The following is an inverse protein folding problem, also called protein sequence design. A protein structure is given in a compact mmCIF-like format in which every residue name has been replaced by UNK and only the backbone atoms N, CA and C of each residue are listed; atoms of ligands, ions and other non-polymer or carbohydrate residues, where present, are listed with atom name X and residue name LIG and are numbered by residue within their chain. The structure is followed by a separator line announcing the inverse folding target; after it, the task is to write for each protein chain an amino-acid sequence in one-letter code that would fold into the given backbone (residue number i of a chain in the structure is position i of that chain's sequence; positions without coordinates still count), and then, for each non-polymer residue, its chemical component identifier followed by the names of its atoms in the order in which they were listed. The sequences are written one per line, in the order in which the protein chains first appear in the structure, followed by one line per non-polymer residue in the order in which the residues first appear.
data_IF_400552873592
#
_entry.id   IF_400552873592
#
_cell.length_a   1.000
_cell.length_b   1.000
_cell.length_c   1.000
_cell.angle_alpha   90.00
_cell.angle_beta   90.00
_cell.angle_gamma   90.00
#
_symmetry.space_group_name_H-M   'P 1'
#
loop_
_entity.id
_entity.type
_entity.pdbx_description
1 polymer ?
#
# COMPACT_ATOMS: atom_id res chain seq x y z
N UNK A 1 14.00 4.63 16.77
CA UNK A 1 13.68 4.31 15.23
C UNK A 1 12.27 2.80 14.93
N UNK A 2 11.56 3.71 14.23
CA UNK A 2 10.63 2.90 13.71
C UNK A 2 10.71 2.15 11.73
N UNK A 3 10.59 0.90 11.83
CA UNK A 3 10.60 0.29 10.64
C UNK A 3 9.41 0.67 10.14
N UNK A 4 9.23 0.94 8.66
CA UNK A 4 7.82 1.28 8.05
C UNK A 4 8.26 0.85 6.64
N UNK A 5 7.48 0.26 5.35
CA UNK A 5 7.54 0.80 4.34
C UNK A 5 6.46 1.56 3.86
N UNK A 6 7.16 2.35 2.76
CA UNK A 6 6.22 3.14 1.77
C UNK A 6 6.37 2.61 0.85
N UNK A 7 4.70 2.43 -0.34
CA UNK A 7 4.23 2.50 -1.21
C UNK A 7 3.75 3.83 -2.08
N UNK A 8 4.07 4.18 -3.13
CA UNK A 8 4.26 5.06 -3.94
C UNK A 8 2.86 4.66 -5.33
N UNK A 9 1.85 5.64 -5.80
CA UNK A 9 1.33 5.69 -6.92
C UNK A 9 1.39 5.83 -8.28
N UNK A 10 3.26 6.32 -8.41
CA UNK A 10 3.34 7.18 -9.51
C UNK A 10 4.60 6.54 -9.69
N UNK A 11 5.51 6.82 -10.51
CA UNK A 11 6.95 6.24 -10.84
C UNK A 11 7.70 7.10 -10.14
N UNK A 12 8.15 6.69 -8.94
CA UNK A 12 8.94 7.78 -8.29
C UNK A 12 10.54 7.55 -8.70
N UNK A 13 11.42 8.56 -8.99
CA UNK A 13 12.37 7.98 -9.03
C UNK A 13 13.71 7.73 -7.65
N UNK A 14 12.81 6.68 -7.11
CA UNK A 14 13.19 5.80 -5.41
C UNK A 14 14.57 5.80 -5.34
N UNK A 15 15.93 6.17 -6.51
CA UNK A 15 17.27 6.13 -5.65
C UNK A 15 17.55 7.63 -5.64
N UNK A 16 16.91 8.72 -6.33
CA UNK A 16 17.19 10.16 -6.02
C UNK A 16 16.45 10.42 -4.54
N UNK A 17 15.12 10.11 -4.23
CA UNK A 17 14.21 9.95 -3.49
C UNK A 17 15.63 9.35 -2.11
N UNK A 18 16.02 8.04 -2.05
CA UNK A 18 16.57 8.00 -1.18
C UNK A 18 17.94 8.68 -0.16
N UNK A 19 18.20 9.22 -1.55
CA UNK A 19 19.30 10.16 -0.99
C UNK A 19 18.83 11.29 -0.36
N UNK A 20 17.57 11.87 -0.90
CA UNK A 20 16.80 13.17 0.22
C UNK A 20 16.54 12.06 1.15
N UNK A 21 16.22 11.38 1.49
CA UNK A 21 15.17 10.85 2.32
C UNK A 21 16.45 10.55 3.27
N UNK A 22 17.91 10.12 3.47
CA UNK A 22 18.56 9.94 4.19
C UNK A 22 19.04 11.34 4.71
N UNK A 23 18.91 12.50 3.90
CA UNK A 23 19.28 13.87 4.50
C UNK A 23 17.97 14.50 5.38
N UNK A 24 16.98 13.95 5.12
CA UNK A 24 15.66 14.31 6.28
C UNK A 24 15.55 13.17 7.36
N UNK A 25 17.09 12.80 7.41
CA UNK A 25 16.80 11.66 8.77
C UNK A 25 16.08 10.36 8.88
N UNK A 26 15.90 9.44 7.58
CA UNK A 26 15.40 8.83 7.27
C UNK A 26 16.80 7.69 7.55
N UNK A 27 16.81 6.55 8.03
CA UNK A 27 17.77 5.67 8.09
C UNK A 27 17.42 4.40 7.32
N UNK A 28 18.42 3.09 6.92
CA UNK A 28 18.57 2.11 6.74
C UNK A 28 17.50 1.81 5.35
N UNK A 29 17.78 2.97 4.49
CA UNK A 29 16.70 2.79 3.47
C UNK A 29 17.25 1.72 2.60
N UNK A 30 15.77 0.75 2.01
CA UNK A 30 15.92 -0.36 1.63
C UNK A 30 14.76 -0.06 0.07
N UNK A 31 15.21 -0.68 -1.16
CA UNK A 31 14.23 -0.22 -2.24
C UNK A 31 13.73 -1.07 -2.64
N UNK A 32 12.71 -1.33 -2.66
CA UNK A 32 11.46 -2.30 -2.53
C UNK A 32 11.02 -2.53 -4.65
N UNK A 33 12.37 -2.67 -5.26
CA UNK A 33 11.95 -2.63 -6.57
C UNK A 33 10.53 -3.35 -7.61
N UNK A 34 10.35 -4.20 -6.79
CA UNK A 34 8.87 -4.82 -7.43
C UNK A 34 7.55 -4.80 -6.80
N UNK A 35 8.09 -3.77 -6.13
CA UNK A 35 6.68 -2.74 -5.14
C UNK A 35 6.60 -1.31 -5.73
N UNK A 36 7.84 -1.01 -6.12
CA UNK A 36 7.28 0.52 -6.69
C UNK A 36 7.58 1.46 -5.09
N UNK A 37 8.18 0.90 -4.63
CA UNK A 37 8.17 1.44 -3.23
C UNK A 37 9.97 0.88 -1.94
N UNK A 38 9.25 1.55 -0.73
CA UNK A 38 11.30 1.35 0.10
C UNK A 38 10.52 1.53 1.69
N UNK A 39 12.24 0.60 2.20
CA UNK A 39 11.71 0.30 4.09
C UNK A 39 12.60 1.19 4.25
N UNK A 40 12.18 1.92 5.25
CA UNK A 40 13.02 2.69 5.91
C UNK A 40 12.97 2.59 7.45
N UNK A 41 13.87 3.02 7.92
CA UNK A 41 13.64 3.59 9.36
C UNK A 41 13.67 5.46 9.60
N UNK A 42 12.78 5.64 10.80
CA UNK A 42 12.55 6.45 11.09
C UNK A 42 12.20 7.02 12.66
N UNK A 43 12.52 8.02 13.39
CA UNK A 43 12.01 8.45 14.30
C UNK A 43 10.64 8.98 14.27
N UNK A 44 9.41 9.35 13.13
CA UNK A 44 8.44 9.45 12.91
C UNK A 44 7.76 8.53 13.58
N UNK A 45 6.11 8.47 14.22
CA UNK A 45 5.34 7.88 13.45
C UNK A 45 4.62 7.70 12.06
N UNK A 46 3.91 6.55 11.65
CA UNK A 46 3.62 6.44 10.44
C UNK A 46 2.87 7.14 9.52
N UNK A 47 1.96 7.95 10.58
CA UNK A 47 1.40 8.94 9.86
C UNK A 47 2.24 10.36 9.77
N UNK A 48 2.94 10.58 10.60
CA UNK A 48 3.87 11.78 9.98
C UNK A 48 4.89 11.36 9.16
N UNK A 49 5.31 10.18 9.36
CA UNK A 49 5.99 9.60 8.13
C UNK A 49 5.51 9.57 6.62
N UNK A 50 4.60 9.32 6.80
CA UNK A 50 3.39 9.36 5.05
C UNK A 50 3.62 10.85 4.56
N UNK A 51 2.96 12.11 5.63
CA UNK A 51 3.03 13.30 5.72
C UNK A 51 4.63 13.78 5.27
N UNK A 52 5.43 13.35 6.24
CA UNK A 52 6.95 14.19 5.65
C UNK A 52 7.32 13.87 4.10
N UNK A 53 7.01 12.67 3.62
CA UNK A 53 7.25 11.91 3.02
C UNK A 53 6.46 12.67 1.22
N UNK A 54 5.39 12.69 1.68
CA UNK A 54 4.47 13.29 0.91
C UNK A 54 5.01 14.85 0.54
N UNK A 55 5.69 15.52 1.34
CA UNK A 55 6.20 17.02 1.36
C UNK A 55 7.18 17.05 0.71
N UNK A 56 8.33 15.70 1.09
CA UNK A 56 9.90 15.98 0.09
C UNK A 56 9.42 15.31 -1.33
N UNK A 57 8.45 14.48 -1.75
CA UNK A 57 7.78 14.44 -3.20
C UNK A 57 7.35 15.26 -3.51
N UNK A 58 6.41 16.18 -3.33
CA UNK A 58 5.75 17.58 -3.79
C UNK A 58 6.83 18.64 -3.85
N UNK A 59 7.65 18.86 -2.69
CA UNK A 59 8.81 19.66 -3.07
C UNK A 59 9.80 19.65 -3.78
N UNK A 60 10.63 17.90 -4.02
CA UNK A 60 11.74 18.15 -4.61
C UNK A 60 11.55 17.40 -5.65
N UNK A 61 10.54 16.46 -6.20
CA UNK A 61 10.03 15.76 -7.15
C UNK A 61 9.12 16.08 -7.79
N UNK A 62 8.23 17.28 -7.68
CA UNK A 62 7.00 17.80 -8.42
C UNK A 62 6.30 16.60 -8.65
N UNK A 63 6.10 16.04 -7.59
CA UNK A 63 5.11 14.53 -7.88
C UNK A 63 4.04 14.66 -6.80
N UNK A 64 2.77 15.07 -7.59
CA UNK A 64 1.73 15.14 -6.63
C UNK A 64 1.12 13.72 -6.32
N UNK A 65 1.56 12.87 -6.13
CA UNK A 65 1.37 11.83 -5.57
C UNK A 65 0.78 11.58 -4.23
N UNK A 66 0.43 10.26 -3.74
CA UNK A 66 -0.15 10.03 -2.51
C UNK A 66 0.84 8.95 -2.01
N UNK A 67 1.32 8.68 -0.56
CA UNK A 67 1.95 7.74 -0.19
C UNK A 67 1.20 6.80 0.59
N UNK A 68 1.76 5.38 0.74
CA UNK A 68 1.34 4.66 2.12
C UNK A 68 2.03 4.29 2.42
N UNK A 69 1.87 4.52 4.07
CA UNK A 69 3.18 3.69 5.30
C UNK A 69 1.81 3.03 5.32
N UNK A 70 3.34 1.97 5.75
CA UNK A 70 2.52 0.84 6.66
C UNK A 70 3.90 -0.04 7.50
N UNK A 71 3.48 -0.37 8.72
CA UNK A 71 3.79 -1.67 9.78
C UNK A 71 3.76 -2.94 9.34
N UNK A 72 5.42 -3.40 9.23
CA UNK A 72 5.17 -4.62 9.60
C UNK A 72 3.27 -5.73 10.28
N UNK A 73 3.03 -5.41 11.67
CA UNK A 73 2.10 -5.46 12.06
C UNK A 73 1.03 -5.46 11.11
N UNK A 74 0.91 -3.74 10.66
CA UNK A 74 -0.48 -4.07 9.81
C UNK A 74 -0.60 -4.42 8.62
N UNK A 75 0.68 -4.89 7.74
CA UNK A 75 0.40 -5.78 6.67
C UNK A 75 0.54 -6.85 6.74
N UNK A 76 0.59 -7.80 8.34
CA UNK A 76 0.59 -8.99 8.28
C UNK A 76 -1.05 -9.76 9.36
N UNK A 77 -1.45 -8.15 9.29
CA UNK A 77 -2.96 -8.58 9.34
C UNK A 77 -3.62 -8.02 8.31
N UNK A 78 -3.53 -7.63 7.24
CA UNK A 78 -4.08 -7.43 5.85
C UNK A 78 -4.18 -8.70 5.53
N UNK A 79 -3.00 -9.76 5.17
CA UNK A 79 -2.80 -10.80 4.78
C UNK A 79 -3.87 -11.96 5.71
N UNK A 80 -3.72 -11.91 6.89
CA UNK A 80 -4.69 -12.56 7.41
C UNK A 80 -6.01 -12.55 7.73
N UNK A 81 -6.66 -11.20 7.98
CA UNK A 81 -8.00 -10.74 7.54
C UNK A 81 -8.29 -11.04 5.64
N UNK A 82 -7.78 -11.22 5.49
CA UNK A 82 -8.48 -11.51 3.45
C UNK A 82 -9.82 -12.68 3.54
N UNK A 83 -11.28 -11.69 3.55
CA UNK A 83 -12.02 -12.47 3.63
C UNK A 83 -12.54 -13.21 2.38
N UNK A 84 -11.72 -13.21 1.14
CA UNK A 84 -12.06 -13.55 -0.06
C UNK A 84 -10.88 -14.60 -0.18
N UNK A 85 -9.73 -15.66 0.70
CA UNK A 85 -9.30 -16.23 0.67
C UNK A 85 -9.81 -17.71 -0.01
N UNK A 86 -10.85 -18.25 0.34
CA UNK A 86 -11.51 -19.19 -0.38
C UNK A 86 -12.45 -19.35 -1.72
N UNK A 87 -12.58 -17.73 -2.11
CA UNK A 87 -13.74 -16.97 -2.65
C UNK A 87 -13.54 -17.28 -4.08
N UNK A 88 -11.58 -17.02 -4.25
CA UNK A 88 -10.65 -16.48 -5.29
C UNK A 88 -10.06 -17.46 -5.45
N UNK A 89 -10.09 -18.76 -5.75
CA UNK A 89 -9.00 -20.03 -6.63
C UNK A 89 -9.16 -19.28 -8.11
N UNK A 90 -10.17 -19.62 -8.71
CA UNK A 90 -9.92 -19.04 -9.98
C UNK A 90 -10.15 -17.47 -10.36
N UNK A 91 -9.25 -16.59 -9.77
CA UNK A 91 -9.32 -15.38 -9.44
C UNK A 91 -8.11 -14.76 -8.84
N UNK A 92 -7.43 -13.83 -9.67
CA UNK A 92 -6.25 -12.98 -9.19
C UNK A 92 -6.43 -12.04 -8.04
N UNK A 93 -6.05 -12.23 -7.24
CA UNK A 93 -5.73 -11.25 -5.71
C UNK A 93 -5.36 -10.24 -5.63
N UNK A 94 -5.81 -8.84 -5.21
CA UNK A 94 -5.28 -7.63 -4.85
C UNK A 94 -5.81 -7.35 -3.64
N UNK A 95 -4.51 -6.74 -3.01
CA UNK A 95 -4.96 -5.53 -1.80
C UNK A 95 -4.86 -4.64 -2.16
N UNK A 96 -5.84 -3.83 -1.66
CA UNK A 96 -6.11 -2.33 -2.15
C UNK A 96 -5.65 -1.62 -1.12
N UNK A 97 -4.55 -0.81 -0.76
CA UNK A 97 -4.17 -0.27 0.13
C UNK A 97 -4.58 1.37 0.07
N UNK A 98 -5.08 2.23 0.95
CA UNK A 98 -5.73 3.70 0.87
C UNK A 98 -4.73 4.54 1.93
N UNK A 99 -4.51 5.55 1.22
CA UNK A 99 -3.80 6.77 2.17
C UNK A 99 -4.35 7.21 3.40
N UNK A 100 -5.90 7.11 3.30
CA UNK A 100 -6.61 7.58 4.15
C UNK A 100 -7.89 6.74 4.87
N UNK A 101 -8.51 6.95 6.28
CA UNK A 101 -9.28 5.43 6.46
C UNK A 101 -10.47 6.02 5.45
N UNK A 102 -11.06 5.04 4.99
CA UNK A 102 -12.03 4.76 4.26
C UNK A 102 -13.36 5.56 5.24
N UNK A 103 -14.24 6.32 4.59
CA UNK A 103 -15.92 6.44 4.89
C UNK A 103 -16.82 5.85 4.24
N UNK A 104 -17.69 5.05 5.59
CA UNK A 104 -18.45 3.32 5.33
C UNK A 104 -19.53 3.94 4.22
N UNK A 105 -19.91 4.82 4.34
CA UNK A 105 -20.99 5.34 2.97
C UNK A 105 -20.37 5.20 1.56
N UNK A 106 -18.93 5.21 1.55
CA UNK A 106 -18.13 5.11 0.43
C UNK A 106 -18.10 3.85 0.22
N UNK A 107 -17.37 2.93 0.81
CA UNK A 107 -17.44 1.43 1.15
C UNK A 107 -18.33 0.94 0.92
N UNK A 108 -19.91 1.28 1.08
CA UNK A 108 -20.81 0.59 0.40
C UNK A 108 -21.41 0.90 -0.73
N UNK A 109 -20.93 2.42 -1.80
CA UNK A 109 -21.24 2.35 -2.92
C UNK A 109 -20.12 1.90 -3.71
N UNK A 110 -19.07 1.47 -3.38
CA UNK A 110 -18.19 0.35 -4.20
C UNK A 110 -18.33 -0.66 -3.82
N UNK A 111 -18.44 -1.12 -3.01
CA UNK A 111 -19.55 -2.70 -2.93
C UNK A 111 -20.44 -2.85 -4.04
N UNK A 112 -21.83 -1.97 -3.46
CA UNK A 112 -22.97 -2.08 -4.46
C UNK A 112 -22.54 -1.79 -6.12
N UNK A 113 -21.62 -1.33 -6.39
CA UNK A 113 -21.19 -1.41 -7.86
C UNK A 113 -20.35 -2.66 -7.74
N UNK A 114 -19.94 -3.10 -7.07
CA UNK A 114 -18.92 -4.46 -7.47
C UNK A 114 -20.29 -5.61 -7.92
N UNK A 115 -21.09 -5.87 -7.19
CA UNK A 115 -21.60 -7.10 -6.72
C UNK A 115 -22.42 -7.33 -8.05
N UNK A 116 -23.10 -6.73 -8.45
CA UNK A 116 -23.64 -7.07 -10.23
C UNK A 116 -22.27 -7.50 -11.36
N UNK A 117 -21.26 -7.45 -10.64
CA UNK A 117 -19.67 -7.50 -12.19
C UNK A 117 -19.25 -9.20 -11.27
N UNK A 118 -19.73 -9.84 -11.94
CA UNK A 118 -19.39 -11.19 -11.53
C UNK A 118 -17.67 -11.40 -11.67
N UNK A 119 -16.49 -10.59 -12.58
CA UNK A 119 -15.24 -10.68 -12.87
C UNK A 119 -14.44 -9.48 -11.52
N UNK A 120 -15.20 -9.43 -10.56
CA UNK A 120 -15.24 -8.06 -9.38
C UNK A 120 -15.58 -9.00 -8.24
N UNK A 121 -14.47 -9.32 -6.83
CA UNK A 121 -14.87 -9.34 -5.98
C UNK A 121 -14.69 -8.57 -4.64
N UNK A 122 -15.17 -7.62 -4.06
CA UNK A 122 -14.40 -6.63 -3.32
C UNK A 122 -15.33 -6.98 -2.02
N UNK A 123 -14.55 -6.99 -1.06
CA UNK A 123 -14.36 -6.80 0.59
C UNK A 123 -13.56 -5.76 1.01
N UNK A 124 -14.19 -5.33 2.29
CA UNK A 124 -13.49 -4.28 2.82
C UNK A 124 -13.14 -4.90 4.07
N UNK A 125 -11.78 -4.85 4.53
CA UNK A 125 -11.52 -5.40 6.16
C UNK A 125 -10.81 -4.03 6.99
N UNK A 126 -10.37 -4.34 7.76
CA UNK A 126 -9.80 -2.85 8.76
C UNK A 126 -8.54 -2.21 8.52
N UNK A 127 -7.26 -3.08 7.66
CA UNK A 127 -6.15 -2.60 7.08
C UNK A 127 -6.71 -2.02 5.27
N UNK A 128 -7.19 -2.72 4.91
CA UNK A 128 -7.54 -2.34 3.46
C UNK A 128 -8.40 -3.13 2.72
N UNK A 129 -8.62 -3.03 1.74
CA UNK A 129 -9.83 -3.40 0.33
C UNK A 129 -9.23 -4.90 0.33
N UNK A 130 -9.61 -5.78 -0.32
CA UNK A 130 -9.56 -7.25 -1.14
C UNK A 130 -10.38 -7.32 -1.88
N UNK A 131 -9.72 -7.08 -3.50
CA UNK A 131 -10.14 -7.88 -4.50
C UNK A 131 -9.63 -8.73 -4.95
N UNK A 132 -10.56 -9.78 -5.33
CA UNK A 132 -10.47 -10.90 -6.69
C UNK A 132 -11.08 -10.54 -7.71
N UNK A 133 -10.28 -10.65 -8.77
CA UNK A 133 -10.68 -10.33 -10.35
C UNK A 133 -10.64 -11.16 -11.23
N UNK A 134 -11.08 -11.45 -12.44
CA UNK A 134 -10.74 -12.57 -13.67
C UNK A 134 -11.46 -11.45 -14.66
N UNK A 135 -10.34 -11.67 -15.39
CA UNK A 135 -10.10 -11.33 -17.13
C UNK A 135 -8.56 -10.01 -17.16
N UNK A 136 -8.37 -9.85 -18.08
CA UNK A 136 -7.16 -9.12 -18.42
C UNK A 136 -6.73 -7.79 -17.38
N UNK A 137 -5.81 -7.40 -17.52
CA UNK A 137 -5.29 -6.08 -16.67
C UNK A 137 -5.80 -5.18 -17.17
N UNK A 138 -6.59 -4.82 -18.26
CA UNK A 138 -6.90 -3.52 -18.98
C UNK A 138 -8.54 -3.80 -17.83
N UNK A 139 -8.94 -5.12 -17.70
CA UNK A 139 -10.17 -4.86 -17.46
C UNK A 139 -9.88 -4.71 -15.93
N UNK A 140 -9.12 -5.12 -14.97
CA UNK A 140 -8.63 -4.54 -13.74
C UNK A 140 -8.34 -3.03 -13.23
N UNK A 141 -7.77 -2.11 -14.73
CA UNK A 141 -7.67 -0.84 -14.58
C UNK A 141 -9.08 -0.02 -14.59
N UNK A 142 -9.97 -0.45 -15.41
CA UNK A 142 -10.93 -0.29 -15.75
C UNK A 142 -12.10 0.15 -14.33
N UNK A 143 -11.90 -1.47 -13.89
CA UNK A 143 -12.76 -1.34 -12.49
C UNK A 143 -11.77 -0.83 -11.34
N UNK A 144 -10.62 -0.80 -11.06
CA UNK A 144 -10.10 -0.17 -10.23
C UNK A 144 -10.58 1.41 -10.45
N UNK A 145 -10.87 2.02 -11.57
CA UNK A 145 -11.05 3.14 -11.52
C UNK A 145 -12.34 3.78 -11.20
N UNK A 146 -13.63 2.77 -11.18
CA UNK A 146 -14.52 2.52 -10.77
C UNK A 146 -14.86 2.67 -9.78
N UNK A 147 -14.17 1.66 -8.93
CA UNK A 147 -13.69 1.49 -7.15
C UNK A 147 -13.61 2.99 -6.82
N UNK A 148 -12.43 3.45 -7.36
CA UNK A 148 -12.00 5.13 -7.17
C UNK A 148 -12.86 5.63 -6.91
N UNK A 149 -13.75 5.91 -7.83
CA UNK A 149 -14.74 6.94 -7.91
C UNK A 149 -15.78 7.21 -7.18
N UNK A 150 -16.16 5.19 -6.68
CA UNK A 150 -17.26 5.36 -5.40
C UNK A 150 -16.59 5.63 -4.28
N UNK A 151 -15.19 5.46 -4.02
CA UNK A 151 -14.43 5.58 -2.89
C UNK A 151 -14.02 7.10 -2.23
N UNK A 152 -14.06 8.21 -3.56
CA UNK A 152 -13.64 9.36 -4.16
C UNK A 152 -12.49 9.48 -3.24
N UNK A 153 -11.16 8.32 -3.61
CA UNK A 153 -9.86 8.50 -3.16
C UNK A 153 -9.31 7.47 -3.92
N UNK A 154 -8.29 7.54 -4.25
CA UNK A 154 -7.12 6.78 -5.19
C UNK A 154 -6.85 5.24 -4.14
N UNK A 155 -6.46 3.80 -4.78
CA UNK A 155 -6.24 2.91 -4.15
C UNK A 155 -5.44 2.18 -5.30
N UNK A 156 -4.05 1.81 -4.36
CA UNK A 156 -2.60 1.43 -4.20
C UNK A 156 -3.52 -0.20 -4.63
N UNK A 157 -3.67 -0.59 -5.77
CA UNK A 157 -3.47 -2.33 -5.71
C UNK A 157 -1.91 -3.32 -5.77
N UNK A 158 -1.73 -3.94 -4.78
CA UNK A 158 -0.96 -4.25 -4.53
C UNK A 158 -0.81 -5.87 -5.04
N UNK A 159 -0.27 -6.91 -4.99
CA UNK A 159 0.19 -7.98 -4.53
C UNK A 159 0.47 -9.55 -3.92
N UNK A 160 0.04 -10.19 -3.10
CA UNK A 160 0.25 -11.01 -2.05
C UNK A 160 1.88 -11.08 -1.91
N UNK A 161 2.31 -11.38 -3.12
CA UNK A 161 4.22 -10.89 -3.00
C UNK A 161 4.93 -9.94 -2.56
N UNK A 162 3.94 -8.56 -2.74
CA UNK A 162 4.46 -7.40 -2.60
C UNK A 162 4.55 -7.26 -1.09
N UNK A 163 3.31 -7.25 -0.59
CA UNK A 163 2.82 -7.32 0.75
C UNK A 163 4.00 -8.42 1.63
N UNK A 164 4.19 -9.81 1.41
CA UNK A 164 4.73 -10.47 1.96
C UNK A 164 6.51 -9.85 2.09
N UNK A 165 7.13 -9.79 0.85
CA UNK A 165 8.58 -9.23 0.97
C UNK A 165 8.42 -8.01 1.51
N UNK A 166 7.77 -7.20 1.39
CA UNK A 166 7.76 -5.78 2.30
C UNK A 166 7.24 -5.81 4.05
N UNK A 167 6.88 -7.27 4.50
CA UNK A 167 6.24 -7.74 5.77
C UNK A 167 7.98 -8.35 6.04
N UNK A 168 8.26 -8.77 5.26
CA UNK A 168 9.98 -9.57 5.54
C UNK A 168 10.95 -8.67 5.55
N UNK A 169 11.27 -7.74 5.16
CA UNK A 169 12.00 -6.49 5.10
C UNK A 169 12.23 -5.70 6.54
N UNK A 170 10.78 -5.47 6.25
CA UNK A 170 10.60 -4.73 7.58
C UNK A 170 10.81 -5.65 8.74
N UNK A 171 11.05 -6.51 8.71
CA UNK A 171 11.14 -7.18 9.88
C UNK A 171 12.60 -7.61 10.15
N UNK A 172 13.28 -7.01 8.84
CA UNK A 172 15.26 -7.61 9.28
C UNK A 172 15.27 -6.34 9.80
N UNK A 173 14.67 -5.25 9.72
CA UNK A 173 15.07 -3.83 9.86
C UNK A 173 14.76 -4.06 11.57
N UNK A 174 13.48 -4.33 11.98
CA UNK A 174 13.29 -4.60 13.39
C UNK A 174 14.39 -5.91 13.93
N UNK A 175 14.67 -6.27 13.32
CA UNK A 175 16.01 -7.34 14.29
C UNK A 175 17.22 -6.79 14.18
N UNK A 176 17.15 -5.77 13.11
CA UNK A 176 18.99 -5.24 13.22
C UNK A 176 18.86 -3.75 14.35
N UNK A 177 17.58 -3.21 15.00
CA UNK A 177 17.30 -2.52 15.65
C UNK A 177 17.15 -3.08 17.05
N UNK A 178 16.85 -4.44 17.47
CA UNK A 178 16.92 -5.02 18.27
C UNK A 178 18.10 -5.76 19.07
N UNK A 179 19.08 -6.43 17.75
CA UNK A 179 20.58 -6.78 18.20
C UNK A 179 21.30 -5.10 18.19
N UNK A 180 21.34 -3.95 18.11
CA UNK A 180 21.41 -3.09 18.76
C UNK A 180 21.48 -2.26 20.22
N UNK A 181 20.54 -2.36 20.74
CA UNK A 181 19.76 -2.57 21.96
C UNK A 181 20.95 -3.23 23.00
#
# INVERSE_FOLDING_TARGET
MHPYVAFFNEDVPLRQLKDSLENDGFENIDILHFAGGLVFDTENYGDEAATKLEHILEEEFDEDGFVIVRSRVRLSRLLQENPLLDECQEYRTRFLLFERPLIDSRKQAALAWAEPHPSFRLRFGREGGYLCFKGETDRLKRGLSQIEEKLRQPALAVTEDMVERAIEVVGEHEARLEASL
#
